data_IF_176252983665
#
_entry.id   IF_176252983665
#
_cell.length_a   1.000
_cell.length_b   1.000
_cell.length_c   1.000
_cell.angle_alpha   90.00
_cell.angle_beta   90.00
_cell.angle_gamma   90.00
#
_symmetry.space_group_name_H-M   'P 1'
#
loop_
_entity.id
_entity.type
_entity.pdbx_description
1 polymer ?
#
# COMPACT_ATOMS: atom_id res chain seq x y z
N UNK A 1 16.67 24.79 -58.32
CA UNK A 1 16.77 24.92 -56.84
C UNK A 1 15.73 24.40 -56.14
N UNK A 2 15.89 23.10 -55.27
CA UNK A 2 14.54 22.71 -55.03
C UNK A 2 14.68 23.04 -53.35
N UNK A 3 13.23 23.45 -53.13
CA UNK A 3 12.78 23.74 -51.86
C UNK A 3 12.66 22.35 -50.86
N UNK A 4 13.18 21.50 -50.22
CA UNK A 4 12.96 20.62 -49.90
C UNK A 4 12.34 20.75 -48.43
N UNK A 5 11.04 20.88 -48.19
CA UNK A 5 10.52 20.94 -46.78
C UNK A 5 10.45 19.68 -46.13
N UNK A 6 10.99 19.66 -44.90
CA UNK A 6 11.15 18.65 -44.26
C UNK A 6 10.09 17.61 -43.38
N UNK A 7 9.77 17.04 -43.57
CA UNK A 7 8.20 15.95 -43.06
C UNK A 7 8.53 16.48 -41.59
N UNK A 8 7.56 17.08 -41.38
CA UNK A 8 7.80 17.13 -39.74
C UNK A 8 7.63 16.46 -39.01
N UNK A 9 7.79 14.97 -38.38
CA UNK A 9 7.20 13.97 -37.93
C UNK A 9 7.38 14.38 -36.90
N UNK A 10 6.25 14.90 -35.88
CA UNK A 10 6.17 15.49 -34.50
C UNK A 10 6.22 14.42 -33.37
N UNK A 11 6.90 14.51 -32.94
CA UNK A 11 7.18 14.01 -31.93
C UNK A 11 6.87 14.47 -30.32
N UNK A 12 5.40 14.25 -30.48
CA UNK A 12 4.63 14.07 -29.69
C UNK A 12 5.06 13.78 -28.18
N UNK A 13 5.93 15.20 -27.65
CA UNK A 13 6.77 15.23 -26.47
C UNK A 13 5.66 15.31 -25.25
N UNK A 14 5.17 13.47 -24.86
CA UNK A 14 4.31 12.95 -24.02
C UNK A 14 5.18 13.53 -22.62
N UNK A 15 4.62 14.46 -22.37
CA UNK A 15 5.20 15.13 -20.52
C UNK A 15 5.42 13.77 -19.65
N UNK A 16 6.08 13.43 -19.61
CA UNK A 16 6.76 12.53 -18.42
C UNK A 16 6.25 12.31 -17.27
N UNK A 17 5.01 11.75 -17.10
CA UNK A 17 3.93 11.66 -15.68
C UNK A 17 4.84 11.00 -14.63
N UNK A 18 5.79 11.58 -13.60
CA UNK A 18 6.64 11.57 -13.24
C UNK A 18 5.24 10.64 -11.64
N UNK A 19 5.11 9.31 -11.48
CA UNK A 19 4.69 8.78 -10.25
C UNK A 19 5.00 9.83 -9.42
N UNK A 20 3.28 10.50 -8.72
CA UNK A 20 3.65 11.00 -7.22
C UNK A 20 3.65 9.56 -6.60
N UNK A 21 3.43 10.24 -4.47
CA UNK A 21 3.67 9.33 -3.99
C UNK A 21 2.18 8.13 -3.56
N UNK A 22 1.38 9.22 -4.00
CA UNK A 22 -0.28 8.41 -3.92
C UNK A 22 -0.22 6.88 -5.32
N UNK A 23 0.26 7.37 -6.44
CA UNK A 23 0.16 6.67 -7.60
C UNK A 23 1.59 5.57 -7.42
N UNK A 24 2.26 5.88 -6.97
CA UNK A 24 3.15 5.04 -6.82
C UNK A 24 2.96 3.55 -5.47
N UNK A 25 1.92 4.02 -4.55
CA UNK A 25 1.27 3.28 -3.01
C UNK A 25 0.50 2.37 -3.79
N UNK A 26 -0.67 2.73 -4.97
CA UNK A 26 -1.93 2.33 -5.32
C UNK A 26 -0.94 1.53 -6.27
N UNK A 27 0.13 1.44 -7.33
CA UNK A 27 0.48 1.00 -7.71
C UNK A 27 1.44 -0.23 -7.04
N UNK A 28 1.94 -0.06 -6.02
CA UNK A 28 2.50 -1.65 -5.20
C UNK A 28 1.44 -2.16 -4.58
N UNK A 29 0.08 -1.43 -4.05
CA UNK A 29 -1.16 -2.40 -3.86
C UNK A 29 -1.03 -3.24 -4.75
N UNK A 30 -1.77 -2.57 -5.87
CA UNK A 30 -2.68 -3.21 -7.31
C UNK A 30 -1.92 -4.88 -7.42
N UNK A 31 -0.40 -4.56 -7.59
CA UNK A 31 0.59 -5.22 -7.54
C UNK A 31 0.73 -6.72 -6.60
N UNK A 32 0.36 -6.25 -5.36
CA UNK A 32 0.62 -7.40 -4.02
C UNK A 32 2.18 -7.58 -3.84
N UNK A 33 2.80 -6.41 -3.88
CA UNK A 33 4.51 -6.40 -3.79
C UNK A 33 4.90 -6.64 -2.41
N UNK A 34 5.64 -7.38 -2.16
CA UNK A 34 6.44 -7.98 -0.65
C UNK A 34 6.94 -6.65 -0.93
N UNK A 35 7.42 -5.83 0.59
CA UNK A 35 8.34 -4.96 0.70
C UNK A 35 9.44 -4.88 -0.01
N UNK A 36 9.97 -6.14 0.09
CA UNK A 36 11.76 -6.22 -1.05
C UNK A 36 11.08 -5.98 -2.48
N UNK A 37 9.96 -6.41 -2.80
CA UNK A 37 9.66 -6.28 -4.51
C UNK A 37 9.13 -4.34 -4.58
N UNK A 38 8.48 -4.18 -3.50
CA UNK A 38 8.03 -2.38 -3.81
C UNK A 38 9.61 -2.03 -3.30
N UNK A 39 10.58 -1.53 -2.75
CA UNK A 39 11.27 -1.08 -2.52
C UNK A 39 12.44 -1.39 -3.65
N UNK A 40 12.58 -2.74 -4.43
CA UNK A 40 12.87 -2.94 -5.82
C UNK A 40 12.45 -2.16 -6.96
N UNK A 41 11.06 -1.47 -6.67
CA UNK A 41 10.56 -1.19 -8.23
C UNK A 41 10.41 0.42 -8.44
N UNK A 42 10.56 0.77 -6.76
CA UNK A 42 10.77 2.20 -6.27
C UNK A 42 12.61 2.63 -6.79
N UNK A 43 13.00 1.63 -6.39
CA UNK A 43 14.49 2.12 -6.92
C UNK A 43 15.24 1.92 -8.32
N UNK A 44 14.27 1.01 -8.81
CA UNK A 44 14.26 0.94 -10.65
C UNK A 44 13.37 2.54 -11.36
N UNK A 45 12.36 2.27 -10.73
CA UNK A 45 11.74 3.83 -10.96
C UNK A 45 12.71 5.36 -10.95
N UNK A 46 13.40 5.43 -9.71
CA UNK A 46 14.46 6.12 -9.49
C UNK A 46 15.36 6.40 -10.39
N UNK A 47 15.86 5.48 -10.25
CA UNK A 47 17.28 5.15 -11.24
C UNK A 47 16.62 5.82 -12.42
N UNK A 48 15.54 5.74 -13.63
CA UNK A 48 14.74 6.28 -14.59
C UNK A 48 14.21 7.30 -14.23
N UNK A 49 14.65 8.50 -13.28
CA UNK A 49 14.24 9.36 -13.29
C UNK A 49 12.39 9.58 -13.37
N UNK A 50 12.25 8.54 -12.72
CA UNK A 50 9.95 7.94 -13.21
C UNK A 50 9.72 8.74 -11.68
N UNK A 51 10.22 8.80 -10.55
CA UNK A 51 9.58 9.60 -9.16
C UNK A 51 9.21 11.02 -9.33
N UNK A 52 8.63 11.68 -9.26
CA UNK A 52 8.42 13.15 -8.57
C UNK A 52 9.05 12.93 -7.45
N UNK A 53 9.82 14.72 -7.20
CA UNK A 53 10.31 15.10 -5.92
C UNK A 53 10.08 14.67 -4.82
N UNK A 54 10.61 14.38 -3.99
CA UNK A 54 9.47 14.32 -2.57
C UNK A 54 9.00 12.69 -2.32
N UNK A 55 8.63 11.95 -3.51
CA UNK A 55 8.09 10.24 -3.59
C UNK A 55 9.31 9.37 -3.03
N UNK A 56 9.08 9.05 -2.22
CA UNK A 56 9.32 7.34 -1.39
C UNK A 56 9.09 6.37 -1.59
N UNK A 57 9.39 5.06 -1.53
CA UNK A 57 9.11 4.26 -0.84
C UNK A 57 8.26 3.92 0.41
N UNK A 58 7.11 3.87 0.34
CA UNK A 58 6.48 3.59 1.50
C UNK A 58 7.01 2.25 2.40
N UNK A 59 7.56 2.88 3.58
CA UNK A 59 8.35 1.42 4.53
C UNK A 59 6.94 1.02 4.70
N UNK A 60 6.65 -0.21 4.88
CA UNK A 60 5.95 -0.99 5.50
C UNK A 60 6.27 -1.17 6.65
N UNK A 61 4.72 -0.08 6.99
CA UNK A 61 5.11 -0.69 8.95
C UNK A 61 4.52 -2.13 9.49
N UNK A 62 5.51 -2.00 10.43
CA UNK A 62 5.36 -3.52 10.86
C UNK A 62 4.57 -3.67 12.22
N UNK A 63 3.33 -2.78 12.49
CA UNK A 63 2.21 -2.38 13.66
C UNK A 63 1.41 -3.60 13.34
N UNK A 64 1.09 -3.90 12.08
CA UNK A 64 0.40 -5.35 11.91
C UNK A 64 1.11 -6.67 12.88
N UNK A 65 2.34 -6.40 12.43
CA UNK A 65 3.18 -8.08 13.39
C UNK A 65 2.88 -8.35 14.70
N UNK A 66 2.33 -7.50 15.40
CA UNK A 66 1.86 -7.67 16.58
C UNK A 66 0.75 -8.59 16.87
N UNK A 67 0.09 -8.50 15.67
CA UNK A 67 -1.45 -8.97 15.58
C UNK A 67 -1.75 -9.89 14.86
N UNK A 68 -1.02 -10.18 13.98
CA UNK A 68 -0.71 -11.44 13.38
C UNK A 68 -1.31 -12.84 13.86
N UNK A 69 -0.90 -12.97 15.59
CA UNK A 69 -0.80 -13.95 16.04
C UNK A 69 -2.34 -14.25 16.06
N UNK A 70 -3.49 -13.18 16.27
CA UNK A 70 -4.74 -13.33 16.24
C UNK A 70 -5.91 -13.86 15.13
N UNK A 71 -4.81 -14.25 13.86
CA UNK A 71 -5.27 -14.49 12.80
C UNK A 71 -4.44 -15.84 12.15
N UNK A 72 -5.26 -16.64 12.16
CA UNK A 72 -4.79 -17.72 11.15
C UNK A 72 -5.43 -17.82 9.77
N UNK A 73 -4.63 -18.82 9.17
CA UNK A 73 -4.51 -18.56 7.37
C UNK A 73 -4.79 -20.09 7.04
N UNK A 74 -5.96 -20.23 5.94
CA UNK A 74 -6.27 -21.64 4.90
C UNK A 74 -6.24 -21.15 4.04
N UNK A 75 -5.23 -21.88 3.49
CA UNK A 75 -5.55 -21.40 1.97
C UNK A 75 -5.15 -20.05 1.90
N UNK A 76 -6.16 -19.43 0.80
CA UNK A 76 -5.83 -17.44 0.77
C UNK A 76 -7.00 -17.06 1.44
N UNK A 77 -7.97 -18.18 2.39
CA UNK A 77 -8.55 -17.05 3.72
C UNK A 77 -7.72 -16.57 4.74
N UNK A 78 -7.92 -15.55 5.16
CA UNK A 78 -7.50 -15.59 6.39
C UNK A 78 -8.83 -14.85 7.51
N UNK A 79 -8.81 -15.11 9.47
CA UNK A 79 -9.71 -15.33 9.12
C UNK A 79 -9.25 -15.09 10.93
N UNK A 80 -9.52 -14.60 11.72
CA UNK A 80 -9.00 -13.82 13.35
C UNK A 80 -9.83 -15.09 14.11
N UNK A 81 -8.93 -15.90 14.60
CA UNK A 81 -8.45 -16.94 15.42
C UNK A 81 -9.11 -17.09 16.50
N UNK A 82 -8.70 -15.94 17.38
CA UNK A 82 -8.64 -15.31 18.77
C UNK A 82 -9.21 -13.85 18.84
N UNK A 83 -10.45 -13.56 18.64
CA UNK A 83 -11.31 -12.23 18.51
C UNK A 83 -11.21 -12.07 20.13
N UNK A 84 -11.62 -12.85 21.04
CA UNK A 84 -11.52 -11.77 22.46
C UNK A 84 -10.01 -11.47 22.79
N UNK A 85 -8.78 -11.71 22.73
CA UNK A 85 -7.13 -11.92 22.41
C UNK A 85 -7.09 -10.48 22.00
N UNK A 86 -7.62 -10.47 20.38
CA UNK A 86 -7.58 -9.26 19.66
C UNK A 86 -8.27 -7.85 20.07
N UNK A 87 -9.46 -8.19 20.76
CA UNK A 87 -10.12 -6.95 21.36
C UNK A 87 -9.64 -6.48 22.54
N UNK A 88 -8.93 -7.39 23.69
CA UNK A 88 -8.26 -7.08 24.27
C UNK A 88 -6.74 -6.50 24.51
N UNK A 89 -6.28 -6.47 23.31
CA UNK A 89 -4.63 -5.93 22.99
C UNK A 89 -5.28 -4.49 22.29
N UNK A 90 -6.29 -4.18 21.91
CA UNK A 90 -6.96 -2.91 21.50
C UNK A 90 -7.50 -2.33 22.63
N UNK A 91 -7.23 -2.45 24.26
CA UNK A 91 -8.01 -2.48 25.36
C UNK A 91 -9.35 -2.01 25.19
N UNK A 92 -10.46 -2.57 24.35
CA UNK A 92 -11.57 -2.24 23.96
C UNK A 92 -12.38 -3.45 25.26
N UNK A 93 -13.17 -2.61 26.35
CA UNK A 93 -14.04 -2.82 27.18
C UNK A 93 -15.39 -3.94 26.35
N UNK A 94 -15.22 -5.00 26.43
CA UNK A 94 -16.37 -6.02 25.94
C UNK A 94 -17.23 -5.83 26.85
N UNK A 95 -18.34 -5.83 26.67
CA UNK A 95 -19.96 -6.17 27.83
C UNK A 95 -20.49 -7.16 26.79
N UNK A 96 -20.26 -8.34 27.35
CA UNK A 96 -21.38 -9.45 27.02
C UNK A 96 -22.96 -9.12 27.03
N UNK A 97 -23.41 -8.79 26.45
CA UNK A 97 -24.65 -8.97 26.75
C UNK A 97 -25.76 -9.77 26.00
N UNK A 98 -26.14 -11.03 26.68
CA UNK A 98 -26.71 -12.07 25.65
C UNK A 98 -25.77 -12.25 24.54
N UNK A 99 -26.25 -13.14 23.31
CA UNK A 99 -25.76 -13.67 22.54
C UNK A 99 -24.78 -12.67 21.74
N UNK A 100 -24.66 -11.38 21.68
CA UNK A 100 -23.60 -10.54 21.23
C UNK A 100 -22.58 -9.40 22.10
N UNK A 101 -21.54 -9.64 21.63
CA UNK A 101 -20.32 -8.59 22.21
C UNK A 101 -20.59 -7.19 22.10
N UNK A 102 -21.17 -6.45 22.78
CA UNK A 102 -21.00 -4.85 22.89
C UNK A 102 -19.91 -4.24 23.24
N UNK A 103 -18.89 -3.33 22.01
CA UNK A 103 -17.76 -2.96 22.13
C UNK A 103 -17.70 -1.68 22.46
N UNK A 104 -17.48 -1.06 23.77
CA UNK A 104 -17.24 0.46 24.44
C UNK A 104 -16.08 0.63 24.86
N UNK A 105 -15.23 2.03 24.08
CA UNK A 105 -14.03 2.67 23.87
C UNK A 105 -13.61 2.63 25.39
N UNK A 106 -12.47 2.36 26.05
CA UNK A 106 -11.96 2.92 27.37
C UNK A 106 -11.92 4.51 26.91
N UNK A 107 -12.52 5.30 27.85
CA UNK A 107 -12.53 6.13 28.14
C UNK A 107 -11.30 6.24 29.31
N UNK A 108 -10.26 7.40 28.57
CA UNK A 108 -8.96 7.19 29.16
C UNK A 108 -9.84 9.01 30.56
#
# INVERSE_FOLDING_TARGET
MSKMMKSSSVLQKKELQLFKQIELNDLVRDLGLTKEKAELLGSRLKEKNLLADGTSICVYRKREHQFSTYFDQEGDLVHCSNIPGLIDEFGVLTKKTGDYLSIHPKLV
#
